data_IF_005313306450
#
_entry.id   IF_005313306450
#
_cell.length_a   1.000
_cell.length_b   1.000
_cell.length_c   1.000
_cell.angle_alpha   90.00
_cell.angle_beta   90.00
_cell.angle_gamma   90.00
#
_symmetry.space_group_name_H-M   'P 1'
#
loop_
_entity.id
_entity.type
_entity.pdbx_description
1 polymer ?
#
# COMPACT_ATOMS: atom_id res chain seq x y z
N UNK A 1 26.15 -18.32 1.92
CA UNK A 1 25.72 -17.65 1.74
C UNK A 1 25.92 -17.33 2.69
N UNK A 2 25.56 -15.86 3.06
CA UNK A 2 26.15 -14.95 3.88
C UNK A 2 24.76 -15.08 4.83
N UNK A 3 24.81 -15.98 6.27
CA UNK A 3 23.88 -15.95 7.24
C UNK A 3 23.37 -14.35 7.79
N UNK A 4 22.19 -13.70 7.10
CA UNK A 4 21.59 -12.93 7.57
C UNK A 4 21.91 -12.38 9.06
N UNK A 5 22.70 -11.74 9.36
CA UNK A 5 22.93 -11.56 10.84
C UNK A 5 21.40 -10.96 11.55
N UNK A 6 20.94 -11.79 12.14
CA UNK A 6 19.93 -11.32 12.99
C UNK A 6 20.29 -10.70 14.15
N UNK A 7 19.71 -9.54 14.52
CA UNK A 7 20.18 -8.28 15.73
C UNK A 7 19.08 -7.96 16.44
N UNK A 8 19.30 -8.20 17.71
CA UNK A 8 18.34 -7.47 18.85
C UNK A 8 18.57 -6.83 19.34
N UNK A 9 17.45 -5.27 19.80
CA UNK A 9 17.96 -4.02 20.72
C UNK A 9 16.16 -4.13 20.76
N UNK A 10 16.73 -3.02 21.86
CA UNK A 10 15.33 -2.39 22.77
C UNK A 10 14.65 -1.10 21.77
N UNK A 11 13.69 -0.64 21.50
CA UNK A 11 13.30 0.48 21.19
C UNK A 11 11.78 1.11 21.61
N UNK A 12 11.93 1.98 21.93
CA UNK A 12 10.41 3.00 22.59
C UNK A 12 9.23 3.38 20.62
N UNK A 13 8.48 3.08 21.28
CA UNK A 13 7.48 3.02 19.90
C UNK A 13 7.12 4.85 20.05
N UNK A 14 7.76 5.48 19.04
CA UNK A 14 7.13 6.94 18.99
C UNK A 14 5.75 7.40 17.77
N UNK A 15 5.39 8.42 18.30
CA UNK A 15 4.19 9.02 17.27
C UNK A 15 5.10 9.78 16.16
N UNK A 16 4.95 9.42 14.75
CA UNK A 16 5.86 10.58 13.86
C UNK A 16 4.82 11.76 13.81
N UNK A 17 5.02 12.86 14.37
CA UNK A 17 5.12 14.20 13.69
C UNK A 17 4.35 14.21 12.89
N UNK A 18 3.05 13.43 11.92
CA UNK A 18 2.93 14.23 10.78
C UNK A 18 1.16 13.91 10.71
N UNK A 19 0.77 14.44 9.50
CA UNK A 19 -0.60 14.08 9.43
C UNK A 19 -1.08 12.98 9.37
N UNK A 20 -0.38 11.17 8.97
CA UNK A 20 -0.95 10.31 9.06
C UNK A 20 -0.80 9.88 10.41
N UNK A 21 0.00 10.77 11.55
CA UNK A 21 0.09 9.79 12.97
C UNK A 21 0.22 8.79 12.53
N UNK A 22 1.63 8.21 12.13
CA UNK A 22 2.16 6.57 11.81
C UNK A 22 3.16 6.32 13.85
N UNK A 23 2.82 5.38 13.94
CA UNK A 23 3.80 4.75 15.03
C UNK A 23 4.62 4.47 14.82
N UNK A 24 5.84 4.58 15.11
CA UNK A 24 7.69 4.18 14.72
C UNK A 24 8.45 4.39 15.30
N UNK A 25 9.39 3.41 15.18
CA UNK A 25 10.71 3.54 15.93
C UNK A 25 12.01 4.04 15.20
N UNK A 26 12.59 4.45 15.78
CA UNK A 26 13.81 4.53 15.27
C UNK A 26 14.97 3.32 15.57
N UNK A 27 15.25 3.19 14.59
CA UNK A 27 16.35 1.56 14.46
C UNK A 27 17.79 1.88 15.39
N UNK A 28 18.32 1.50 16.30
CA UNK A 28 18.94 1.70 16.61
C UNK A 28 20.39 0.97 16.33
N UNK A 29 20.61 0.95 15.27
CA UNK A 29 21.58 0.08 14.62
C UNK A 29 22.07 0.80 13.61
N UNK A 30 23.14 0.78 13.45
CA UNK A 30 24.48 1.01 12.01
C UNK A 30 24.08 0.17 11.05
N UNK A 31 22.60 0.37 10.31
CA UNK A 31 21.97 -0.63 9.23
C UNK A 31 23.28 -0.45 7.77
N UNK A 32 23.79 0.46 7.53
CA UNK A 32 24.83 0.55 6.44
C UNK A 32 26.08 -0.18 6.37
N UNK A 33 26.31 -0.25 8.30
CA UNK A 33 27.50 -0.94 8.03
C UNK A 33 27.38 -2.56 8.63
N UNK A 34 26.26 -2.67 9.25
CA UNK A 34 25.79 -4.15 9.46
C UNK A 34 25.07 -4.39 8.34
N UNK A 35 24.24 -4.10 7.52
CA UNK A 35 23.62 -4.98 6.69
C UNK A 35 24.01 -4.11 5.35
N UNK A 36 25.18 -3.37 4.71
CA UNK A 36 25.65 -3.08 3.75
C UNK A 36 24.43 -2.12 2.83
N UNK A 37 23.67 -1.44 3.61
CA UNK A 37 22.89 -0.96 2.41
C UNK A 37 22.42 0.75 3.74
N UNK A 38 22.19 1.45 2.56
CA UNK A 38 21.54 2.96 3.31
C UNK A 38 20.25 3.12 2.58
N UNK A 39 19.50 2.44 1.66
CA UNK A 39 18.49 2.18 1.22
C UNK A 39 17.07 1.51 1.86
N UNK A 40 15.85 1.55 1.28
CA UNK A 40 14.78 1.23 2.20
C UNK A 40 15.19 -0.70 1.99
N UNK A 41 15.28 -1.42 3.11
CA UNK A 41 15.65 -3.02 3.59
C UNK A 41 14.65 -3.58 3.63
N UNK A 42 14.47 -4.68 3.39
CA UNK A 42 13.07 -5.70 3.71
C UNK A 42 13.72 -6.41 5.13
N UNK A 43 12.90 -6.62 6.42
CA UNK A 43 13.41 -7.12 7.09
C UNK A 43 12.64 -8.12 7.29
N UNK A 44 12.54 -9.11 8.37
CA UNK A 44 11.78 -10.26 9.20
C UNK A 44 12.25 -9.98 10.41
N UNK A 45 11.27 -10.62 11.33
CA UNK A 45 11.40 -10.14 12.58
C UNK A 45 10.63 -10.31 13.52
N UNK A 46 10.96 -10.21 14.81
CA UNK A 46 10.25 -10.39 16.16
C UNK A 46 9.72 -9.08 17.15
N UNK A 47 8.86 -8.65 17.78
CA UNK A 47 8.14 -8.11 18.76
C UNK A 47 7.69 -8.35 19.78
N UNK A 48 8.31 -8.64 20.81
CA UNK A 48 8.18 -9.33 21.90
C UNK A 48 7.73 -10.51 21.96
N UNK A 49 8.59 -11.08 20.72
CA UNK A 49 7.90 -12.58 20.54
C UNK A 49 7.12 -12.94 19.40
N UNK A 50 6.07 -11.99 18.81
CA UNK A 50 5.34 -11.41 17.71
C UNK A 50 5.80 -11.71 16.38
N UNK A 51 5.59 -12.65 15.64
CA UNK A 51 6.52 -12.64 14.49
C UNK A 51 5.98 -11.37 13.35
N UNK A 52 6.99 -11.07 12.69
CA UNK A 52 6.21 -10.18 11.82
C UNK A 52 7.47 -9.80 10.50
N UNK A 53 6.63 -9.23 9.17
CA UNK A 53 7.90 -8.69 8.07
C UNK A 53 7.56 -7.33 7.93
N UNK A 54 8.42 -6.51 7.36
CA UNK A 54 8.26 -5.36 6.92
C UNK A 54 9.44 -4.36 6.28
N UNK A 55 9.65 -3.27 6.43
CA UNK A 55 10.90 -2.70 6.05
C UNK A 55 11.41 -1.62 6.48
N UNK A 56 12.95 -1.17 6.50
CA UNK A 56 12.76 -0.13 7.33
C UNK A 56 13.37 0.96 6.25
N UNK A 57 13.03 2.27 6.47
CA UNK A 57 13.01 2.87 5.50
C UNK A 57 14.66 4.24 6.05
N UNK A 58 14.95 4.83 4.91
CA UNK A 58 16.36 5.51 5.50
C UNK A 58 15.89 6.72 6.00
N UNK A 59 15.76 7.59 7.05
CA UNK A 59 15.69 9.17 7.45
C UNK A 59 16.68 10.18 6.79
N UNK A 60 17.79 9.74 5.65
CA UNK A 60 18.46 10.30 5.11
C UNK A 60 19.45 11.40 6.32
N UNK A 61 19.32 10.65 7.03
CA UNK A 61 20.93 11.00 8.02
C UNK A 61 21.55 10.11 8.40
N UNK A 62 21.74 8.59 7.69
CA UNK A 62 22.38 7.86 7.74
C UNK A 62 21.49 6.15 9.09
N UNK A 63 20.35 6.97 9.05
CA UNK A 63 19.96 6.24 10.13
C UNK A 63 18.28 6.12 9.55
N UNK A 64 17.86 4.67 10.10
CA UNK A 64 16.52 4.08 9.45
C UNK A 64 15.66 4.14 10.46
N UNK A 65 14.28 4.28 10.36
CA UNK A 65 12.91 4.38 10.65
C UNK A 65 12.31 2.96 10.31
N UNK A 66 11.18 2.30 11.19
CA UNK A 66 10.86 0.80 11.60
C UNK A 66 9.18 1.45 11.70
N UNK A 67 7.81 1.27 10.29
CA UNK A 67 6.36 1.80 10.64
C UNK A 67 6.10 0.43 11.49
N UNK A 68 5.40 0.76 12.58
CA UNK A 68 4.78 -0.07 13.59
C UNK A 68 3.23 -0.14 12.82
N UNK A 69 2.94 -1.16 12.62
CA UNK A 69 1.45 -1.51 11.66
C UNK A 69 0.57 -1.57 13.41
N UNK A 70 -0.91 -1.72 13.37
CA UNK A 70 -1.59 -2.34 14.32
C UNK A 70 -1.49 -3.52 14.41
N UNK A 71 -1.20 -4.46 13.59
CA UNK A 71 -0.87 -6.08 13.68
C UNK A 71 0.07 -6.05 14.87
N UNK A 72 1.50 -5.72 14.45
CA UNK A 72 2.23 -5.32 15.26
C UNK A 72 2.30 -4.93 16.67
N UNK A 73 1.20 -3.83 17.07
CA UNK A 73 0.77 -3.57 18.47
C UNK A 73 0.20 -4.13 19.00
N UNK A 74 -1.03 -4.82 18.46
CA UNK A 74 -1.58 -5.84 18.98
C UNK A 74 -0.87 -7.12 19.79
N UNK A 75 -0.08 -7.53 18.75
CA UNK A 75 0.74 -8.87 18.49
C UNK A 75 1.72 -8.71 19.73
N UNK A 76 2.50 -7.42 19.64
CA UNK A 76 3.35 -7.71 20.50
C UNK A 76 3.21 -6.83 21.75
N UNK A 77 1.40 -6.37 22.30
CA UNK A 77 0.95 -5.50 23.58
C UNK A 77 1.78 -4.78 23.77
N UNK A 78 2.35 -3.95 22.75
CA UNK A 78 2.58 -2.37 22.57
C UNK A 78 1.76 -1.21 22.37
N UNK A 79 1.77 -0.20 23.13
CA UNK A 79 0.96 1.16 22.45
C UNK A 79 2.21 2.35 22.35
N UNK A 80 2.08 3.20 21.88
CA UNK A 80 2.56 3.94 21.42
C UNK A 80 3.72 4.92 22.99
N UNK A 81 4.76 4.96 23.65
CA UNK A 81 5.38 4.93 24.33
C UNK A 81 5.90 4.08 25.10
N UNK A 82 5.34 2.76 24.59
CA UNK A 82 5.74 1.59 25.28
C UNK A 82 7.68 1.59 24.57
N UNK A 83 8.34 0.96 25.63
CA UNK A 83 9.63 0.29 25.14
C UNK A 83 9.31 -1.28 24.60
N UNK A 84 9.72 -1.58 23.14
CA UNK A 84 9.74 -3.10 22.98
C UNK A 84 11.06 -3.85 22.88
N UNK A 85 11.13 -4.89 23.27
CA UNK A 85 12.09 -5.79 22.48
C UNK A 85 11.83 -6.27 20.92
N UNK A 86 12.98 -6.07 20.16
CA UNK A 86 13.16 -6.15 18.54
C UNK A 86 13.95 -7.37 18.20
N UNK A 87 14.04 -8.23 17.45
CA UNK A 87 15.02 -9.11 16.53
C UNK A 87 14.41 -9.01 15.28
N UNK A 88 15.54 -7.91 14.40
CA UNK A 88 15.27 -8.10 13.18
C UNK A 88 16.53 -8.60 12.36
N UNK A 89 16.27 -9.23 11.08
CA UNK A 89 17.11 -9.81 10.04
C UNK A 89 16.69 -9.10 8.55
N UNK A 90 17.63 -9.06 7.61
CA UNK A 90 16.99 -8.45 6.38
C UNK A 90 16.27 -10.01 5.68
N UNK A 91 15.39 -9.44 5.24
CA UNK A 91 14.51 -10.58 4.38
C UNK A 91 14.74 -10.67 3.42
N UNK A 92 15.39 -11.76 2.97
CA UNK A 92 15.75 -12.24 1.41
C UNK A 92 14.67 -13.26 0.44
N UNK A 93 13.59 -13.85 1.25
CA UNK A 93 12.24 -14.68 1.33
C UNK A 93 11.63 -13.63 -0.20
N UNK A 94 11.85 -14.08 -1.18
CA UNK A 94 10.33 -13.97 -2.10
C UNK A 94 9.63 -14.19 -1.71
N UNK A 95 9.34 -12.92 -1.93
CA UNK A 95 7.14 -12.29 -1.32
C UNK A 95 6.45 -12.94 -2.27
N UNK A 96 5.63 -14.60 -2.31
CA UNK A 96 4.87 -14.10 -3.38
C UNK A 96 3.43 -14.40 -2.94
N UNK A 97 2.25 -13.70 -3.83
CA UNK A 97 1.21 -13.36 -3.62
C UNK A 97 0.17 -14.56 -4.64
N UNK A 98 -0.40 -15.40 -3.47
CA UNK A 98 -0.85 -16.27 -4.46
C UNK A 98 -2.54 -15.76 -4.70
N UNK A 99 -2.30 -16.15 -6.04
CA UNK A 99 -3.98 -15.17 -6.32
C UNK A 99 -4.65 -15.92 -6.46
N UNK A 100 -6.05 -15.46 -5.87
CA UNK A 100 -7.33 -16.57 -5.72
C UNK A 100 -7.86 -17.13 -7.27
N UNK A 101 -8.71 -17.75 -7.02
CA UNK A 101 -8.78 -18.79 -8.60
C UNK A 101 -9.97 -18.06 -9.04
N UNK A 102 -11.04 -17.20 -8.56
CA UNK A 102 -11.96 -16.11 -8.60
C UNK A 102 -11.23 -15.08 -9.26
N UNK A 103 -10.50 -14.30 -8.72
CA UNK A 103 -9.86 -13.33 -9.92
C UNK A 103 -8.94 -13.53 -11.07
N UNK A 104 -8.37 -15.09 -11.22
CA UNK A 104 -7.58 -15.23 -12.16
C UNK A 104 -8.82 -15.44 -13.34
N UNK A 105 -10.03 -15.86 -13.04
CA UNK A 105 -11.07 -16.11 -13.80
C UNK A 105 -11.93 -14.96 -14.27
N UNK A 106 -12.02 -13.63 -13.27
CA UNK A 106 -11.93 -12.32 -13.85
C UNK A 106 -11.26 -11.39 -14.72
N UNK A 107 -9.90 -11.99 -15.03
CA UNK A 107 -9.14 -11.55 -15.62
C UNK A 107 -9.16 -12.33 -16.48
N UNK A 108 -9.54 -13.26 -16.83
CA UNK A 108 -9.13 -14.04 -17.80
C UNK A 108 -9.70 -13.67 -19.35
N UNK A 109 -10.92 -12.88 -19.44
CA UNK A 109 -11.56 -12.26 -20.32
C UNK A 109 -10.64 -11.21 -21.15
N UNK A 110 -9.44 -10.58 -20.11
CA UNK A 110 -9.18 -9.65 -21.22
C UNK A 110 -7.44 -9.64 -20.44
N UNK A 111 -6.68 -9.91 -21.64
CA UNK A 111 -5.38 -10.50 -21.86
C UNK A 111 -4.46 -9.07 -21.74
N UNK A 112 -4.79 -7.98 -21.41
CA UNK A 112 -4.03 -6.36 -21.79
C UNK A 112 -4.38 -5.97 -19.99
N UNK A 113 -5.99 -5.79 -19.52
CA UNK A 113 -5.91 -6.23 -17.68
C UNK A 113 -5.01 -6.76 -17.37
N UNK A 114 -4.92 -8.12 -17.84
CA UNK A 114 -4.40 -9.50 -16.47
C UNK A 114 -2.62 -8.85 -16.95
N UNK A 115 -2.27 -8.67 -17.68
CA UNK A 115 -0.85 -8.22 -18.42
C UNK A 115 -0.48 -7.18 -16.92
N UNK A 116 -1.57 -6.09 -16.97
CA UNK A 116 -1.53 -4.72 -16.45
C UNK A 116 -1.58 -5.31 -15.12
N UNK A 117 -2.39 -6.27 -14.61
CA UNK A 117 -2.39 -6.60 -12.98
C UNK A 117 -0.84 -7.16 -12.60
N UNK A 118 -0.40 -7.93 -13.68
CA UNK A 118 1.09 -8.52 -13.08
C UNK A 118 2.11 -7.59 -12.61
N UNK A 119 1.98 -6.54 -13.62
CA UNK A 119 3.04 -5.22 -13.51
C UNK A 119 2.72 -4.22 -11.86
N UNK A 120 1.50 -4.95 -11.09
CA UNK A 120 1.21 -4.39 -10.34
C UNK A 120 2.33 -4.31 -9.07
N UNK A 121 2.21 -3.78 -7.96
CA UNK A 121 3.85 -3.67 -6.74
C UNK A 121 2.87 -5.28 -6.01
N UNK A 122 3.76 -5.55 -5.45
CA UNK A 122 3.60 -6.57 -4.31
C UNK A 122 2.33 -6.68 -3.45
N UNK A 123 2.54 -5.41 -2.97
CA UNK A 123 1.71 -4.90 -1.72
C UNK A 123 0.28 -4.74 -2.25
N UNK A 124 -0.18 -4.39 -3.32
CA UNK A 124 -1.16 -4.22 -4.20
C UNK A 124 -2.25 -5.37 -4.47
N UNK A 125 -1.09 -6.13 -5.34
CA UNK A 125 -1.46 -7.54 -5.83
C UNK A 125 -1.96 -8.45 -4.15
N UNK A 126 -1.19 -8.35 -3.21
CA UNK A 126 -1.20 -8.77 -2.06
C UNK A 126 -2.88 -8.16 -1.39
N UNK A 127 -2.80 -6.87 -1.01
CA UNK A 127 -4.13 -6.18 -0.68
C UNK A 127 -5.11 -6.55 -1.50
N UNK A 128 -5.18 -6.55 -2.82
CA UNK A 128 -6.39 -7.48 -3.62
C UNK A 128 -6.89 -9.10 -3.10
N UNK A 129 -6.00 -9.60 -3.57
CA UNK A 129 -5.69 -11.14 -3.11
C UNK A 129 -6.49 -11.15 -1.50
N UNK A 130 -6.12 -10.67 -0.56
CA UNK A 130 -6.44 -10.69 1.03
C UNK A 130 -7.84 -9.91 1.05
N UNK A 131 -8.32 -9.04 0.54
CA UNK A 131 -9.77 -8.67 0.46
C UNK A 131 -10.58 -9.59 -0.17
N UNK A 132 -10.25 -10.47 -1.25
CA UNK A 132 -11.00 -11.04 -2.34
C UNK A 132 -11.32 -12.70 -1.16
N UNK A 133 -9.72 -12.55 -0.34
CA UNK A 133 -10.03 -14.08 0.61
C UNK A 133 -10.34 -14.00 1.93
N UNK A 134 -10.93 -12.76 2.41
CA UNK A 134 -11.41 -12.08 3.64
C UNK A 134 -12.81 -12.90 3.97
N UNK A 135 -13.48 -13.12 2.65
CA UNK A 135 -14.94 -13.47 2.74
C UNK A 135 -14.77 -14.86 2.91
N UNK A 136 -15.57 -15.66 3.31
CA UNK A 136 -15.86 -17.18 3.69
C UNK A 136 -17.07 -17.74 2.09
N UNK A 137 -17.89 -17.22 2.11
CA UNK A 137 -18.64 -17.33 0.53
C UNK A 137 -17.82 -17.34 -0.51
N UNK A 138 -18.03 -18.38 -1.62
CA UNK A 138 -17.44 -18.29 -3.12
C UNK A 138 -17.82 -17.59 -3.51
N UNK A 139 -19.25 -17.33 -3.65
CA UNK A 139 -20.29 -16.15 -3.92
C UNK A 139 -19.52 -14.70 -3.65
N UNK A 140 -19.39 -14.74 -2.59
CA UNK A 140 -18.68 -13.19 -2.45
C UNK A 140 -17.71 -12.71 -2.57
N UNK A 141 -16.56 -13.92 -2.61
CA UNK A 141 -15.39 -13.90 -3.62
C UNK A 141 -15.39 -13.85 -5.14
N UNK A 142 -16.00 -14.63 -5.80
CA UNK A 142 -16.56 -13.97 -7.02
C UNK A 142 -17.10 -12.63 -7.09
N UNK A 143 -17.82 -12.43 -6.24
CA UNK A 143 -18.53 -10.91 -6.50
C UNK A 143 -17.25 -9.69 -6.40
N UNK A 144 -16.43 -9.79 -5.26
CA UNK A 144 -15.56 -9.56 -4.91
C UNK A 144 -14.12 -9.11 -5.93
N UNK A 145 -13.99 -10.54 -6.84
CA UNK A 145 -13.18 -10.57 -7.56
C UNK A 145 -13.61 -9.65 -8.81
N UNK A 146 -14.75 -10.23 -8.98
CA UNK A 146 -15.63 -9.24 -10.26
C UNK A 146 -15.68 -7.14 -10.01
N UNK A 147 -16.27 -7.18 -9.34
CA UNK A 147 -15.87 -5.69 -8.68
C UNK A 147 -14.34 -5.27 -8.98
N UNK A 148 -13.82 -5.66 -8.13
CA UNK A 148 -12.31 -5.40 -8.66
C UNK A 148 -11.54 -5.42 -10.31
N UNK A 149 -11.90 -6.78 -10.38
CA UNK A 149 -11.22 -6.46 -11.97
C UNK A 149 -12.15 -5.37 -13.25
N UNK A 150 -13.44 -5.03 -12.76
CA UNK A 150 -13.55 -3.58 -13.29
C UNK A 150 -12.68 -2.89 -12.71
N UNK A 151 -12.35 -2.42 -11.44
CA UNK A 151 -12.18 -1.21 -10.67
C UNK A 151 -10.42 -0.87 -11.33
N UNK A 152 -9.57 -2.63 -11.93
CA UNK A 152 -8.48 -2.19 -12.53
C UNK A 152 -8.69 -2.04 -13.96
N UNK A 153 -9.77 -2.48 -14.37
CA UNK A 153 -10.17 -1.96 -15.68
C UNK A 153 -10.16 -0.44 -15.89
N UNK A 154 -10.89 0.23 -15.49
CA UNK A 154 -10.99 1.69 -15.14
C UNK A 154 -9.50 2.44 -15.05
N UNK A 155 -8.89 1.53 -13.85
CA UNK A 155 -8.14 2.51 -13.66
C UNK A 155 -7.13 2.27 -15.00
N UNK A 156 -6.73 1.00 -14.99
CA UNK A 156 -6.20 1.46 -16.43
C UNK A 156 -6.38 2.09 -17.84
N UNK A 157 -7.52 2.28 -17.94
CA UNK A 157 -8.08 2.68 -19.22
C UNK A 157 -7.97 4.05 -18.79
N UNK A 158 -8.14 5.13 -17.32
CA UNK A 158 -7.14 6.19 -17.15
C UNK A 158 -5.87 6.15 -17.05
N UNK A 159 -5.15 5.54 -16.92
CA UNK A 159 -3.49 6.01 -17.38
C UNK A 159 -3.72 6.29 -19.02
N UNK A 160 -4.55 6.24 -19.66
CA UNK A 160 -4.97 6.79 -21.39
C UNK A 160 -5.56 7.88 -21.09
N UNK A 161 -6.69 7.89 -20.44
CA UNK A 161 -7.74 9.05 -20.77
C UNK A 161 -7.88 8.95 -19.70
N UNK A 162 -7.64 10.44 -19.15
CA UNK A 162 -8.13 11.09 -17.34
C UNK A 162 -9.22 11.05 -17.10
N UNK A 163 -9.80 10.72 -15.75
CA UNK A 163 -11.23 10.79 -15.30
C UNK A 163 -11.51 12.38 -15.58
N UNK A 164 -13.01 12.41 -16.05
CA UNK A 164 -13.13 13.74 -15.90
C UNK A 164 -13.10 14.69 -14.36
N UNK A 165 -13.15 14.09 -13.42
CA UNK A 165 -13.03 15.27 -11.92
C UNK A 165 -10.95 15.58 -11.82
N UNK A 166 -9.93 14.60 -12.79
CA UNK A 166 -9.19 15.03 -12.98
C UNK A 166 -8.79 16.28 -14.56
N UNK A 167 -9.49 15.82 -15.53
CA UNK A 167 -9.38 16.98 -16.31
C UNK A 167 -9.72 18.10 -15.78
N UNK A 168 -10.48 18.75 -15.02
CA UNK A 168 -11.59 19.97 -14.67
C UNK A 168 -10.74 20.16 -13.49
N UNK A 169 -9.90 19.38 -12.76
CA UNK A 169 -9.02 20.23 -11.68
C UNK A 169 -7.80 20.42 -12.31
N UNK A 170 -7.27 20.59 -13.63
CA UNK A 170 -5.91 20.84 -14.21
C UNK A 170 -6.47 21.90 -15.06
N UNK A 171 -7.69 21.61 -15.68
CA UNK A 171 -7.57 22.32 -15.85
C UNK A 171 -8.14 24.43 -15.37
N UNK A 172 -8.21 23.66 -14.04
CA UNK A 172 -9.00 25.04 -13.09
C UNK A 172 -7.42 25.02 -12.18
N UNK A 173 -6.21 24.10 -12.29
CA UNK A 173 -5.12 24.85 -11.79
C UNK A 173 -3.73 23.90 -12.41
N UNK A 174 -3.72 24.74 -13.23
CA UNK A 174 -2.25 24.49 -14.54
C UNK A 174 -1.19 23.52 -13.26
N UNK A 175 -0.22 24.33 -12.28
CA UNK A 175 0.46 23.42 -11.55
C UNK A 175 0.13 21.84 -10.99
N UNK A 176 -1.43 22.06 -10.48
CA UNK A 176 -1.67 20.46 -10.03
C UNK A 176 -1.60 19.27 -11.26
N UNK A 177 -1.80 20.05 -12.77
CA UNK A 177 -1.24 19.24 -14.09
C UNK A 177 0.44 19.12 -14.03
N UNK A 178 0.70 19.67 -13.85
CA UNK A 178 2.10 19.73 -14.16
C UNK A 178 3.24 19.05 -12.83
N UNK A 179 2.36 18.78 -11.78
CA UNK A 179 2.66 18.21 -10.69
C UNK A 179 2.71 17.25 -11.00
N UNK A 180 0.94 16.56 -11.62
CA UNK A 180 1.04 15.15 -11.90
C UNK A 180 1.84 14.30 -12.70
N UNK A 181 2.30 15.19 -14.43
CA UNK A 181 3.76 14.77 -14.94
C UNK A 181 4.51 14.86 -14.31
N UNK A 182 4.75 15.30 -13.50
CA UNK A 182 6.07 14.84 -13.07
C UNK A 182 6.17 13.82 -12.19
N UNK A 183 5.18 13.07 -12.05
CA UNK A 183 4.89 12.07 -11.02
C UNK A 183 5.10 10.69 -11.66
N UNK A 184 6.31 9.51 -11.38
CA UNK A 184 6.28 8.17 -11.62
C UNK A 184 5.37 7.89 -11.93
N UNK A 185 5.20 7.01 -12.94
CA UNK A 185 3.66 6.26 -13.14
C UNK A 185 2.97 5.66 -11.80
N UNK A 186 3.84 4.61 -11.53
CA UNK A 186 3.68 3.99 -9.95
C UNK A 186 2.23 5.22 -9.52
N UNK A 187 3.13 6.41 -9.07
CA UNK A 187 2.45 7.02 -8.24
C UNK A 187 1.03 7.87 -8.52
N UNK A 188 1.46 8.32 -9.98
CA UNK A 188 0.26 8.07 -10.50
C UNK A 188 -0.83 7.57 -10.53
N UNK A 189 -1.23 5.98 -10.91
CA UNK A 189 -1.01 4.81 -10.72
C UNK A 189 -2.21 4.58 -9.22
N UNK A 190 -1.37 5.02 -8.54
CA UNK A 190 -2.19 4.87 -6.99
C UNK A 190 -3.10 6.10 -7.00
N UNK A 191 -3.12 7.20 -7.08
CA UNK A 191 -4.20 7.98 -7.54
C UNK A 191 -5.20 7.60 -8.13
N UNK A 192 -5.33 7.09 -9.23
CA UNK A 192 -6.22 6.51 -10.15
C UNK A 192 -6.90 5.51 -9.22
N UNK A 193 -6.33 4.49 -8.70
CA UNK A 193 -6.51 3.64 -7.98
C UNK A 193 -7.71 3.96 -7.02
N UNK A 194 -7.19 5.21 -6.36
CA UNK A 194 -7.60 5.49 -5.28
C UNK A 194 -9.40 6.24 -5.42
N UNK A 195 -9.31 6.81 -7.09
CA UNK A 195 -10.45 7.74 -7.67
C UNK A 195 -11.42 6.30 -7.67
N UNK A 196 -11.13 5.18 -8.20
CA UNK A 196 -12.18 4.35 -9.02
C UNK A 196 -12.56 3.47 -7.67
N UNK A 197 -11.14 3.20 -6.49
CA UNK A 197 -11.66 2.05 -5.08
C UNK A 197 -12.86 3.22 -4.49
N UNK A 198 -12.73 4.25 -4.08
CA UNK A 198 -13.94 4.78 -3.61
C UNK A 198 -15.13 5.08 -4.01
N UNK A 199 -15.26 4.85 -5.54
CA UNK A 199 -16.95 4.95 -6.05
C UNK A 199 -17.19 4.03 -5.76
N UNK A 200 -18.63 3.46 -5.11
CA UNK A 200 -19.78 2.52 -5.33
C UNK A 200 -19.71 2.18 -6.53
N UNK A 201 -19.70 0.91 -6.64
CA UNK A 201 -20.15 -0.25 -7.22
C UNK A 201 -21.07 0.61 -8.30
N UNK A 202 -21.07 1.55 -9.49
CA UNK A 202 -22.73 1.85 -10.06
C UNK A 202 -23.43 0.78 -9.82
N UNK A 203 -24.10 0.53 -8.83
CA UNK A 203 -25.72 0.29 -8.58
C UNK A 203 -26.51 1.34 -9.87
N UNK A 204 -26.82 0.60 -11.30
CA UNK A 204 -28.06 1.04 -11.92
C UNK A 204 -28.46 2.36 -11.86
N UNK A 205 -27.91 2.96 -12.47
CA UNK A 205 -28.65 4.58 -12.92
C UNK A 205 -29.50 4.57 -13.26
N UNK A 206 -30.18 3.75 -12.88
CA UNK A 206 -32.13 4.49 -13.26
C UNK A 206 -32.80 4.56 -11.86
N UNK A 207 -33.05 5.80 -11.25
CA UNK A 207 -33.60 6.51 -10.02
C UNK A 207 -32.31 8.01 -9.53
N UNK A 208 -33.17 8.91 -9.84
CA UNK A 208 -32.50 10.50 -9.91
C UNK A 208 -32.04 10.51 -8.45
N UNK A 209 -31.23 11.75 -8.66
CA UNK A 209 -31.41 12.54 -7.59
C UNK A 209 -30.65 12.46 -6.33
N UNK A 210 -29.17 13.28 -6.31
CA UNK A 210 -28.36 12.82 -5.24
C UNK A 210 -26.93 13.71 -5.19
N UNK A 211 -27.08 15.11 -5.05
CA UNK A 211 -25.59 15.75 -5.13
C UNK A 211 -24.42 14.84 -4.19
N UNK A 212 -23.38 15.17 -4.60
CA UNK A 212 -21.96 14.56 -4.36
C UNK A 212 -21.70 15.71 -3.26
N UNK A 213 -21.73 15.34 -2.07
CA UNK A 213 -21.08 15.56 -0.81
C UNK A 213 -19.53 16.05 -0.86
N UNK A 214 -19.62 17.23 -0.89
CA UNK A 214 -18.29 18.43 -0.22
C UNK A 214 -17.29 17.55 1.01
N UNK A 215 -16.63 16.03 0.72
CA UNK A 215 -15.37 15.91 1.57
C UNK A 215 -14.51 14.88 0.46
N UNK A 216 -13.28 15.21 0.96
CA UNK A 216 -11.94 14.71 0.48
C UNK A 216 -11.30 15.23 -1.06
N UNK A 217 -11.60 16.36 -1.42
CA UNK A 217 -10.09 16.64 -1.91
C UNK A 217 -8.83 17.46 -1.60
N UNK A 218 -8.57 17.61 -0.47
CA UNK A 218 -7.80 18.30 0.34
C UNK A 218 -6.57 18.13 1.10
N UNK A 219 -5.83 16.67 0.49
CA UNK A 219 -4.78 16.27 0.97
C UNK A 219 -3.95 15.16 0.05
N UNK A 220 -4.10 15.73 -1.31
CA UNK A 220 -3.06 14.99 -2.19
C UNK A 220 -2.57 15.86 -3.31
N UNK A 221 -2.14 16.61 -3.36
CA UNK A 221 -1.44 17.90 -4.14
C UNK A 221 -0.46 18.45 -3.76
N UNK A 222 0.32 18.05 -2.47
CA UNK A 222 1.71 18.68 -2.17
C UNK A 222 2.65 17.47 -0.95
N UNK A 223 3.27 17.54 -2.53
CA UNK A 223 4.67 16.24 -2.19
C UNK A 223 5.32 16.06 -3.41
#
# INVERSE_FOLDING_TARGET
>A
MTKALAKSFRATLERLKSRLNWVVIHVPLDVPRIWRTRERLKVKGEINGFPFRTSLFPTGKGRHMMLINKQMQKGGKVTTGSMAQFRLEPDTEPRIVIIPAELKRALAGDLQLRRWFERLNYSTRKEISAWITQVKSAEARERRAQQIAERLLATMEAERELPPILQVTFARNARAGEGWERMSLSRRRMHLFGIFYYRPALKNRQSGEGAPSKLCLGGLLTA
#
